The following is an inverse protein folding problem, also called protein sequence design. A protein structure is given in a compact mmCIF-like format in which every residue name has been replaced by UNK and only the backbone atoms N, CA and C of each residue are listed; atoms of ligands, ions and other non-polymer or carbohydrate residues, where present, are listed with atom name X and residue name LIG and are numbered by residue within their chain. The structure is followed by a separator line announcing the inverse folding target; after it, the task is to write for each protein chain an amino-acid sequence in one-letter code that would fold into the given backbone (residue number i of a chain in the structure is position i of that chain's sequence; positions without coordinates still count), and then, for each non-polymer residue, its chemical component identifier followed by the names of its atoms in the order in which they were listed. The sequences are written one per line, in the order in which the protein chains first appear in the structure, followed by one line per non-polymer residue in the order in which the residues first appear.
data_IF_460039535459
#
_entry.id   IF_460039535459
#
_cell.length_a   1.000
_cell.length_b   1.000
_cell.length_c   1.000
_cell.angle_alpha   90.00
_cell.angle_beta   90.00
_cell.angle_gamma   90.00
#
_symmetry.space_group_name_H-M   'P 1'
#
loop_
_entity.id
_entity.type
_entity.pdbx_description
1 polymer ?
#
# COMPACT_ATOMS: atom_id res chain seq x y z
N UNK A 1 59.70 -29.72 -34.78
CA UNK A 1 58.77 -29.44 -33.84
C UNK A 1 57.08 -28.63 -34.12
N UNK A 2 56.08 -29.37 -34.14
CA UNK A 2 54.94 -29.24 -34.50
C UNK A 2 54.01 -28.49 -33.15
N UNK A 3 53.90 -27.09 -33.53
CA UNK A 3 52.82 -26.64 -32.63
C UNK A 3 51.77 -26.83 -32.89
N UNK A 4 51.35 -27.17 -31.56
CA UNK A 4 49.19 -27.95 -31.89
C UNK A 4 48.95 -26.77 -31.17
N UNK A 5 48.27 -25.89 -32.10
CA UNK A 5 47.21 -24.79 -31.59
C UNK A 5 46.04 -25.50 -31.08
N UNK A 6 45.64 -25.28 -29.15
CA UNK A 6 44.31 -25.38 -28.91
C UNK A 6 43.35 -24.43 -29.36
N UNK A 7 42.26 -24.23 -30.40
CA UNK A 7 40.95 -23.73 -30.43
C UNK A 7 39.85 -24.24 -29.28
N UNK A 8 39.87 -23.05 -27.91
CA UNK A 8 39.25 -23.58 -27.48
C UNK A 8 37.98 -22.73 -27.87
N UNK A 9 36.62 -23.62 -27.98
CA UNK A 9 35.53 -23.37 -28.20
C UNK A 9 34.34 -23.23 -27.11
N UNK A 10 34.15 -21.47 -27.10
CA UNK A 10 33.40 -20.92 -25.96
C UNK A 10 31.72 -21.10 -26.76
N UNK A 11 31.18 -22.18 -25.81
CA UNK A 11 29.89 -22.36 -26.14
C UNK A 11 28.93 -21.93 -25.36
N UNK A 12 28.38 -20.41 -26.02
CA UNK A 12 27.55 -19.56 -25.14
C UNK A 12 26.28 -20.64 -25.14
N UNK A 13 26.20 -21.40 -23.68
CA UNK A 13 24.89 -21.46 -23.34
C UNK A 13 23.41 -20.51 -23.82
N UNK A 14 22.85 -20.65 -24.80
CA UNK A 14 21.78 -19.70 -24.42
C UNK A 14 20.29 -20.23 -23.47
N UNK A 15 20.81 -19.69 -22.73
CA UNK A 15 19.45 -19.93 -22.00
C UNK A 15 18.19 -19.38 -22.03
N UNK A 16 17.43 -20.08 -22.04
CA UNK A 16 16.22 -19.53 -22.74
C UNK A 16 15.18 -18.88 -21.76
N UNK A 17 15.68 -17.77 -21.83
CA UNK A 17 14.85 -16.92 -21.03
C UNK A 17 12.90 -17.07 -20.91
N UNK A 18 12.71 -17.92 -20.19
CA UNK A 18 11.24 -18.53 -19.98
C UNK A 18 10.57 -17.11 -20.00
N UNK A 19 10.04 -16.48 -20.82
CA UNK A 19 8.98 -15.51 -20.97
C UNK A 19 7.56 -16.18 -20.43
N UNK A 20 7.41 -16.15 -18.89
CA UNK A 20 6.05 -16.50 -18.37
C UNK A 20 4.90 -15.33 -18.86
N UNK A 21 4.24 -15.90 -19.59
CA UNK A 21 2.69 -14.77 -20.13
C UNK A 21 2.59 -14.27 -18.90
N UNK A 22 2.52 -12.99 -18.64
CA UNK A 22 1.93 -11.93 -17.43
C UNK A 22 0.34 -12.32 -17.19
N UNK A 23 0.34 -13.06 -15.92
CA UNK A 23 -1.17 -12.97 -15.94
C UNK A 23 -2.17 -11.61 -16.13
N UNK A 24 -2.82 -11.70 -16.98
CA UNK A 24 -3.84 -10.61 -17.70
C UNK A 24 -5.12 -10.07 -16.38
N UNK A 25 -5.31 -11.50 -16.34
CA UNK A 25 -6.51 -10.93 -15.14
C UNK A 25 -6.16 -11.08 -13.65
N UNK A 26 -6.55 -10.45 -12.73
CA UNK A 26 -6.47 -10.70 -11.32
C UNK A 26 -7.86 -10.67 -10.81
N UNK A 27 -7.74 -11.68 -9.67
CA UNK A 27 -9.40 -11.18 -8.37
C UNK A 27 -8.89 -10.65 -7.79
N UNK A 28 -10.17 -9.42 -7.15
CA UNK A 28 -9.38 -8.36 -6.48
C UNK A 28 -11.29 -8.85 -5.34
N UNK A 29 -10.92 -8.96 -4.46
CA UNK A 29 -12.14 -9.38 -2.91
C UNK A 29 -12.35 -7.86 -2.93
N UNK A 30 -13.95 -7.74 -3.40
CA UNK A 30 -14.48 -6.69 -2.70
C UNK A 30 -14.82 -6.86 -1.44
N UNK A 31 -13.75 -6.62 -0.34
CA UNK A 31 -14.24 -6.92 1.08
C UNK A 31 -14.49 -5.65 1.97
N UNK A 32 -14.74 -4.21 1.39
CA UNK A 32 -14.63 -3.57 1.90
C UNK A 32 -16.47 -3.10 1.83
N UNK A 33 -16.51 -3.55 0.90
CA UNK A 33 -18.71 -3.25 0.50
C UNK A 33 -19.07 -4.89 0.62
N UNK A 34 -18.53 -5.98 0.49
CA UNK A 34 -19.33 -7.08 -0.46
C UNK A 34 -18.34 -8.44 0.54
N UNK A 35 -18.11 -8.05 1.99
CA UNK A 35 -18.25 -9.48 2.26
C UNK A 35 -19.14 -9.66 3.67
N UNK A 36 -19.44 -10.80 3.37
CA UNK A 36 -20.14 -11.71 4.29
C UNK A 36 -21.84 -11.02 3.95
N UNK A 37 -21.76 -10.86 3.03
CA UNK A 37 -23.41 -9.77 2.40
C UNK A 37 -24.09 -10.77 2.76
N UNK A 38 -25.40 -10.54 3.26
CA UNK A 38 -26.60 -11.48 3.04
C UNK A 38 -27.79 -11.11 1.46
N UNK A 39 -27.16 -10.10 0.73
CA UNK A 39 -27.34 -10.30 -0.24
C UNK A 39 -26.73 -8.71 -1.00
N UNK A 40 -26.74 -9.41 -2.46
CA UNK A 40 -26.01 -8.34 -3.34
C UNK A 40 -26.65 -7.95 -4.82
N UNK A 41 -26.91 -7.14 -4.84
CA UNK A 41 -27.90 -6.24 -5.86
C UNK A 41 -26.72 -5.76 -6.65
N UNK A 42 -27.54 -6.69 -8.25
CA UNK A 42 -26.81 -6.61 -9.66
C UNK A 42 -27.32 -5.98 -10.29
N UNK A 43 -27.58 -4.73 -10.95
CA UNK A 43 -28.23 -3.81 -12.13
C UNK A 43 -28.17 -3.85 -13.33
N UNK A 44 -27.31 -5.12 -13.93
CA UNK A 44 -27.20 -5.37 -14.94
C UNK A 44 -28.62 -6.41 -15.59
N UNK A 45 -29.51 -6.00 -17.20
CA UNK A 45 -30.68 -6.49 -17.11
C UNK A 45 -30.41 -7.67 -17.79
N UNK A 46 -29.04 -7.93 -17.88
CA UNK A 46 -28.14 -9.25 -18.60
C UNK A 46 -27.41 -9.90 -17.81
N UNK A 47 -27.51 -11.09 -17.20
CA UNK A 47 -25.80 -12.10 -16.96
C UNK A 47 -25.69 -13.12 -17.78
N UNK A 48 -24.92 -13.13 -17.76
CA UNK A 48 -23.57 -14.64 -18.34
C UNK A 48 -23.73 -15.35 -17.19
N UNK A 49 -23.98 -16.68 -17.16
CA UNK A 49 -23.07 -17.50 -16.07
C UNK A 49 -22.18 -18.91 -17.04
N UNK A 50 -22.04 -19.54 -16.04
CA UNK A 50 -21.81 -21.21 -16.88
C UNK A 50 -22.67 -21.67 -16.66
N UNK A 51 -23.97 -22.40 -17.96
CA UNK A 51 -24.71 -22.57 -18.17
C UNK A 51 -25.97 -21.56 -18.68
N UNK A 52 -25.41 -20.47 -19.02
CA UNK A 52 -26.43 -20.08 -20.00
C UNK A 52 -26.78 -18.07 -19.91
N UNK A 53 -27.90 -17.93 -20.33
CA UNK A 53 -27.94 -16.40 -19.95
C UNK A 53 -28.93 -16.11 -19.13
N UNK A 54 -29.48 -15.03 -18.34
CA UNK A 54 -30.64 -14.90 -17.91
C UNK A 54 -30.79 -13.20 -18.09
N UNK A 55 -32.36 -12.96 -18.19
CA UNK A 55 -32.41 -11.75 -18.20
C UNK A 55 -33.58 -11.10 -17.51
N UNK A 56 -33.50 -10.20 -16.58
CA UNK A 56 -34.43 -9.46 -15.58
C UNK A 56 -34.45 -7.57 -16.22
N UNK A 57 -35.63 -7.08 -16.09
CA UNK A 57 -35.76 -6.01 -16.15
C UNK A 57 -35.57 -5.09 -15.39
N UNK A 58 -35.46 -5.57 -14.23
CA UNK A 58 -35.21 -4.79 -12.71
C UNK A 58 -34.09 -5.35 -12.59
N UNK A 59 -32.90 -6.07 -13.28
CA UNK A 59 -31.85 -6.50 -12.50
C UNK A 59 -31.55 -7.99 -11.66
N UNK A 60 -30.99 -8.50 -10.68
CA UNK A 60 -30.87 -9.37 -9.79
C UNK A 60 -30.21 -9.10 -8.82
N UNK A 61 -30.82 -10.17 -7.72
CA UNK A 61 -30.62 -10.39 -6.58
C UNK A 61 -29.50 -11.23 -5.75
N UNK A 62 -28.72 -11.27 -5.87
CA UNK A 62 -27.43 -12.68 -5.07
C UNK A 62 -27.75 -13.04 -3.67
N UNK A 63 -27.96 -13.87 -3.65
CA UNK A 63 -27.90 -14.28 -1.74
C UNK A 63 -27.82 -15.89 -1.61
N UNK A 64 -27.34 -16.10 -0.24
CA UNK A 64 -26.64 -17.05 0.29
C UNK A 64 -27.84 -18.18 0.23
N UNK A 65 -27.98 -19.25 -0.38
CA UNK A 65 -28.49 -20.52 -0.55
C UNK A 65 -28.33 -21.40 0.41
N UNK A 66 -27.30 -21.93 0.23
CA UNK A 66 -26.77 -23.05 1.35
C UNK A 66 -25.10 -22.89 1.79
N UNK A 67 -24.48 -23.88 2.60
CA UNK A 67 -23.10 -23.63 2.62
C UNK A 67 -22.21 -23.56 1.40
N UNK A 68 -22.61 -23.75 0.14
CA UNK A 68 -21.74 -23.84 -1.15
C UNK A 68 -22.48 -22.91 -2.22
N UNK A 69 -23.41 -22.42 -2.20
CA UNK A 69 -24.34 -22.13 -2.89
C UNK A 69 -24.83 -20.77 -2.85
N UNK A 70 -25.87 -20.09 -4.07
CA UNK A 70 -25.70 -19.11 -4.57
C UNK A 70 -26.97 -18.97 -5.09
N UNK A 71 -28.14 -18.16 -4.92
CA UNK A 71 -29.25 -18.16 -5.35
C UNK A 71 -29.40 -16.86 -6.44
N UNK A 72 -30.00 -16.84 -7.40
CA UNK A 72 -29.93 -15.43 -8.02
C UNK A 72 -31.84 -15.23 -7.85
N UNK A 73 -32.02 -14.03 -8.21
CA UNK A 73 -33.41 -13.72 -7.61
C UNK A 73 -33.95 -12.34 -9.28
N UNK A 74 -34.68 -12.43 -9.64
CA UNK A 74 -35.23 -11.81 -11.09
C UNK A 74 -36.60 -11.21 -10.69
N UNK A 75 -37.27 -10.22 -10.69
CA UNK A 75 -38.38 -10.11 -10.59
C UNK A 75 -39.25 -10.55 -9.42
N UNK A 76 -38.90 -10.36 -8.77
CA UNK A 76 -39.35 -11.00 -7.47
C UNK A 76 -39.34 -12.78 -6.74
N UNK A 77 -38.61 -13.34 -8.22
CA UNK A 77 -38.81 -14.71 -8.49
C UNK A 77 -37.70 -15.37 -8.11
N UNK A 78 -37.07 -16.44 -7.84
CA UNK A 78 -35.65 -16.90 -7.59
C UNK A 78 -35.44 -17.61 -9.44
N UNK A 79 -34.55 -17.42 -9.59
CA UNK A 79 -34.69 -17.75 -11.43
C UNK A 79 -33.60 -18.76 -11.18
N UNK A 80 -32.57 -19.23 -10.57
CA UNK A 80 -31.28 -20.32 -10.31
C UNK A 80 -30.42 -20.40 -9.03
N UNK A 81 -29.81 -21.33 -8.86
CA UNK A 81 -29.12 -21.56 -7.79
C UNK A 81 -27.81 -22.20 -8.79
N UNK A 82 -26.19 -21.45 -8.32
CA UNK A 82 -25.29 -22.06 -8.69
C UNK A 82 -24.93 -22.50 -7.73
N UNK A 83 -23.76 -22.94 -7.80
CA UNK A 83 -22.31 -23.61 -6.97
C UNK A 83 -21.29 -22.72 -6.86
N UNK A 84 -20.86 -22.14 -5.68
CA UNK A 84 -19.84 -21.54 -5.22
C UNK A 84 -19.09 -21.81 -5.33
N UNK A 85 -18.00 -20.98 -6.03
CA UNK A 85 -17.96 -19.55 -6.72
C UNK A 85 -18.52 -19.51 -7.77
N UNK A 86 -19.19 -18.70 -7.56
CA UNK A 86 -20.34 -18.44 -8.90
C UNK A 86 -19.80 -16.98 -10.14
N UNK A 87 -19.57 -17.65 -11.02
CA UNK A 87 -18.72 -16.23 -12.18
C UNK A 87 -19.98 -15.69 -13.10
N UNK A 88 -20.15 -14.39 -13.11
CA UNK A 88 -20.71 -13.78 -13.65
C UNK A 88 -20.30 -12.77 -15.07
N UNK A 89 -20.74 -12.27 -15.98
CA UNK A 89 -20.28 -11.26 -16.51
C UNK A 89 -21.66 -10.85 -17.34
N UNK A 90 -21.55 -9.49 -17.75
CA UNK A 90 -22.56 -9.05 -18.97
C UNK A 90 -22.38 -9.23 -20.30
N UNK A 91 -21.32 -9.82 -20.71
CA UNK A 91 -21.10 -9.73 -21.85
C UNK A 91 -20.23 -8.42 -22.35
N UNK A 92 -20.25 -7.36 -22.03
CA UNK A 92 -20.00 -5.89 -22.31
C UNK A 92 -18.43 -5.27 -21.53
N UNK A 93 -18.45 -5.99 -20.34
CA UNK A 93 -17.01 -5.86 -19.61
C UNK A 93 -17.76 -4.45 -18.19
N UNK A 94 -18.64 -4.51 -17.93
CA UNK A 94 -18.76 -3.60 -16.68
C UNK A 94 -20.22 -4.35 -16.49
N UNK A 95 -20.09 -4.62 -14.85
CA UNK A 95 -20.68 -5.06 -14.07
C UNK A 95 -21.33 -4.09 -12.93
N UNK A 96 -22.45 -3.94 -12.37
CA UNK A 96 -23.16 -2.75 -11.44
C UNK A 96 -23.38 -3.43 -9.90
N UNK A 97 -22.73 -3.30 -9.02
CA UNK A 97 -23.42 -4.29 -7.60
C UNK A 97 -23.50 -2.90 -6.93
N UNK A 98 -24.75 -3.12 -6.40
CA UNK A 98 -25.52 -1.73 -5.69
C UNK A 98 -24.68 -0.66 -5.99
N UNK A 99 -25.14 -0.28 -6.96
CA UNK A 99 -24.68 0.75 -7.86
C UNK A 99 -23.04 1.36 -7.93
N UNK A 100 -22.96 0.47 -8.15
CA UNK A 100 -20.88 0.64 -8.41
C UNK A 100 -20.83 0.08 -9.50
N UNK A 101 -19.86 0.52 -10.38
CA UNK A 101 -19.77 -0.02 -11.27
C UNK A 101 -17.84 -0.81 -11.50
N UNK A 102 -18.42 -1.99 -12.14
CA UNK A 102 -16.78 -2.86 -11.74
C UNK A 102 -16.77 -3.19 -13.09
N UNK A 103 -15.39 -2.76 -13.53
CA UNK A 103 -14.90 -3.33 -15.04
C UNK A 103 -15.06 -5.05 -15.03
N UNK A 104 -14.75 -5.84 -15.70
CA UNK A 104 -14.78 -7.24 -16.42
C UNK A 104 -15.42 -8.11 -15.76
N UNK A 105 -15.66 -9.22 -14.92
CA UNK A 105 -16.57 -10.14 -14.44
C UNK A 105 -16.70 -10.40 -12.79
N UNK A 106 -17.42 -10.69 -12.53
CA UNK A 106 -17.71 -10.91 -10.94
C UNK A 106 -18.37 -12.39 -10.31
N UNK A 107 -17.56 -12.77 -9.60
CA UNK A 107 -17.63 -14.07 -8.93
C UNK A 107 -18.05 -13.77 -7.29
N UNK A 108 -19.15 -14.45 -7.40
CA UNK A 108 -19.63 -14.53 -6.07
C UNK A 108 -18.90 -15.74 -5.02
N UNK A 109 -18.53 -15.56 -4.29
CA UNK A 109 -17.91 -16.96 -3.47
C UNK A 109 -18.49 -16.57 -1.74
N UNK A 110 -18.31 -17.99 -1.60
CA UNK A 110 -18.72 -18.20 -0.10
C UNK A 110 -17.48 -18.02 0.61
N UNK A 111 -17.17 -17.53 1.19
CA UNK A 111 -15.75 -17.56 1.92
C UNK A 111 -15.59 -17.20 3.45
N UNK A 112 -15.84 -18.25 4.39
CA UNK A 112 -15.16 -18.52 5.66
C UNK A 112 -16.99 -17.39 6.52
N UNK A 113 -17.93 -18.06 6.08
CA UNK A 113 -18.79 -17.33 6.88
C UNK A 113 -20.58 -17.75 5.88
N UNK A 114 -21.25 -16.96 6.34
CA UNK A 114 -22.82 -17.05 6.34
C UNK A 114 -23.12 -16.35 5.33
N UNK A 115 -22.38 -15.23 4.52
CA UNK A 115 -22.95 -14.18 3.67
C UNK A 115 -22.06 -14.70 2.23
N UNK A 116 -22.48 -13.70 1.17
CA UNK A 116 -21.26 -13.73 0.00
C UNK A 116 -20.22 -12.68 0.32
N UNK A 117 -19.06 -12.91 -0.37
CA UNK A 117 -18.32 -12.02 -0.69
C UNK A 117 -18.00 -12.27 -2.19
N UNK A 118 -18.42 -10.68 -3.30
CA UNK A 118 -17.98 -10.15 -4.45
C UNK A 118 -16.49 -10.54 -4.72
N UNK A 119 -15.80 -10.81 -5.51
CA UNK A 119 -14.54 -11.17 -6.00
C UNK A 119 -14.95 -10.23 -7.61
N UNK A 120 -13.96 -9.21 -7.82
CA UNK A 120 -14.18 -8.83 -9.34
C UNK A 120 -12.97 -9.59 -9.91
N UNK A 121 -13.09 -9.94 -11.26
CA UNK A 121 -12.35 -10.54 -12.36
C UNK A 121 -12.18 -9.52 -13.04
N UNK A 122 -10.94 -9.11 -13.14
CA UNK A 122 -10.54 -7.65 -13.86
C UNK A 122 -9.11 -7.80 -14.82
N UNK A 123 -9.03 -7.28 -15.97
CA UNK A 123 -7.74 -7.20 -16.16
C UNK A 123 -6.70 -6.29 -15.53
N UNK A 124 -5.31 -6.37 -15.89
CA UNK A 124 -4.63 -5.99 -14.97
C UNK A 124 -4.67 -4.01 -14.86
N UNK A 125 -4.46 -3.86 -16.58
CA UNK A 125 -4.65 -2.51 -16.87
C UNK A 125 -6.14 -1.75 -16.40
N UNK A 126 -7.18 -2.23 -16.65
CA UNK A 126 -8.29 -1.93 -16.37
C UNK A 126 -8.86 -2.09 -14.68
N UNK A 127 -7.96 -2.98 -13.76
CA UNK A 127 -7.43 -2.38 -12.46
C UNK A 127 -7.27 -1.22 -11.79
N UNK A 128 -5.82 -0.82 -12.92
CA UNK A 128 -5.62 0.18 -12.35
C UNK A 128 -5.70 1.50 -12.89
N UNK A 129 -6.89 1.39 -13.72
CA UNK A 129 -7.85 2.67 -14.16
C UNK A 129 -8.70 3.05 -12.58
N UNK A 130 -8.69 2.20 -11.31
CA UNK A 130 -9.28 2.72 -10.49
C UNK A 130 -7.95 2.96 -9.03
N UNK A 131 -7.17 2.13 -9.53
CA UNK A 131 -6.25 1.90 -8.45
C UNK A 131 -5.22 3.29 -8.02
N UNK A 132 -5.02 4.08 -9.88
CA UNK A 132 -3.83 5.21 -9.73
C UNK A 132 -5.17 6.49 -8.89
N UNK A 133 -6.01 6.64 -9.53
CA UNK A 133 -6.77 7.76 -8.95
C UNK A 133 -7.60 7.21 -7.45
N UNK A 134 -7.44 5.87 -7.14
CA UNK A 134 -7.79 6.36 -5.45
C UNK A 134 -6.53 5.74 -4.45
N UNK A 135 -5.58 6.19 -5.18
CA UNK A 135 -4.23 6.33 -4.37
C UNK A 135 -3.54 7.36 -4.74
N UNK A 136 -3.55 8.12 -5.59
CA UNK A 136 -2.49 9.02 -5.94
C UNK A 136 -3.82 10.78 -6.65
N UNK A 137 -3.98 11.77 -5.94
CA UNK A 137 -4.56 12.41 -6.65
C UNK A 137 -4.35 12.58 -8.34
N UNK A 138 -5.68 12.53 -9.19
CA UNK A 138 -5.69 12.85 -10.38
C UNK A 138 -4.73 13.90 -11.00
N UNK A 139 -5.15 15.13 -10.44
CA UNK A 139 -4.47 16.62 -10.88
C UNK A 139 -3.39 16.81 -10.33
N UNK A 140 -2.51 15.46 -10.30
CA UNK A 140 -0.95 15.50 -9.81
C UNK A 140 -0.30 15.37 -11.30
N UNK A 141 0.97 15.37 -11.40
CA UNK A 141 1.85 15.68 -12.49
C UNK A 141 1.28 14.07 -13.06
N UNK A 142 2.08 14.45 -14.66
CA UNK A 142 1.77 13.09 -15.56
C UNK A 142 2.67 12.34 -15.05
N UNK A 143 4.44 12.44 -14.42
CA UNK A 143 5.14 11.68 -14.42
C UNK A 143 5.04 10.89 -12.90
N UNK A 144 4.08 11.61 -12.12
CA UNK A 144 3.86 10.85 -10.65
C UNK A 144 2.74 10.19 -10.88
N UNK A 145 1.99 10.40 -11.82
CA UNK A 145 0.42 9.48 -11.98
C UNK A 145 1.51 8.26 -12.74
N UNK A 146 2.29 8.25 -13.95
CA UNK A 146 3.39 7.30 -14.41
C UNK A 146 3.42 6.18 -13.18
N UNK A 147 4.40 7.13 -12.69
CA UNK A 147 5.48 6.47 -11.26
C UNK A 147 4.48 5.29 -10.82
N UNK A 148 3.02 6.22 -9.78
CA UNK A 148 2.10 5.58 -9.06
C UNK A 148 1.37 4.09 -10.05
N UNK A 149 1.48 4.07 -11.93
CA UNK A 149 1.00 3.22 -12.12
C UNK A 149 1.79 2.25 -12.09
N UNK A 150 2.99 2.37 -12.86
CA UNK A 150 4.22 1.33 -12.84
C UNK A 150 4.65 0.56 -11.20
N UNK A 151 4.40 1.32 -10.40
CA UNK A 151 4.59 0.78 -9.20
C UNK A 151 3.29 -0.36 -8.48
N UNK A 152 2.15 0.36 -9.17
CA UNK A 152 0.76 -0.39 -8.37
C UNK A 152 0.79 -1.91 -9.05
N UNK A 153 1.38 -1.56 -10.73
CA UNK A 153 1.12 -2.88 -11.75
C UNK A 153 2.06 -3.82 -11.33
N UNK A 154 3.21 -3.25 -10.80
CA UNK A 154 4.33 -4.04 -10.17
C UNK A 154 3.84 -5.19 -8.59
N UNK A 155 3.70 -4.42 -8.16
CA UNK A 155 2.70 -4.69 -6.76
C UNK A 155 1.74 -5.85 -7.07
N UNK A 156 0.56 -5.67 -7.96
CA UNK A 156 -0.38 -6.60 -8.12
C UNK A 156 0.49 -8.11 -8.91
N UNK A 157 1.24 -7.63 -9.81
CA UNK A 157 1.99 -8.96 -10.35
C UNK A 157 2.67 -9.46 -9.65
N UNK A 158 3.74 -8.92 -8.45
CA UNK A 158 4.21 -9.60 -7.57
C UNK A 158 3.32 -10.04 -6.30
N UNK A 159 1.90 -9.57 -6.07
CA UNK A 159 1.04 -10.55 -5.17
C UNK A 159 0.55 -11.67 -5.84
N UNK A 160 0.19 -11.71 -7.11
CA UNK A 160 -0.27 -12.59 -8.04
C UNK A 160 1.09 -13.58 -8.16
N UNK A 161 1.96 -13.41 -8.55
CA UNK A 161 3.06 -14.51 -8.40
C UNK A 161 3.21 -14.86 -6.81
N UNK A 162 2.96 -14.42 -5.93
CA UNK A 162 3.38 -14.95 -4.55
C UNK A 162 2.07 -15.59 -4.35
N UNK A 163 1.27 -15.81 -4.98
CA UNK A 163 -0.09 -16.67 -4.89
C UNK A 163 -0.49 -16.49 -2.96
N UNK A 164 -2.18 -16.58 -3.36
CA UNK A 164 -3.10 -16.13 -2.06
C UNK A 164 -1.89 -15.92 -0.88
N UNK A 165 -2.01 -14.72 -0.83
CA UNK A 165 -2.06 -13.53 0.63
C UNK A 165 -3.52 -13.79 1.43
N UNK A 166 -4.49 -13.90 0.68
CA UNK A 166 -6.11 -13.87 1.02
C UNK A 166 -6.97 -15.75 0.18
N UNK A 167 -7.50 -15.69 1.52
CA UNK A 167 -8.36 -16.85 0.80
C UNK A 167 -9.46 -16.65 0.11
N UNK A 168 -8.93 -17.03 -1.56
CA UNK A 168 -9.97 -16.91 -2.77
C UNK A 168 -9.18 -15.99 -3.36
N UNK A 169 -8.95 -15.00 -3.09
CA UNK A 169 -8.59 -13.82 -3.82
C UNK A 169 -6.86 -13.25 -4.18
N UNK A 170 -6.48 -12.66 -5.40
CA UNK A 170 -4.92 -11.91 -5.29
C UNK A 170 -5.08 -11.17 -4.30
N UNK A 171 -5.65 -9.94 -4.25
CA UNK A 171 -5.84 -8.77 -3.84
C UNK A 171 -6.90 -8.41 -3.04
N UNK A 172 -7.33 -7.42 -2.14
CA UNK A 172 -8.24 -6.95 -1.21
C UNK A 172 -8.09 -5.55 -1.83
N UNK A 173 -9.52 -5.15 -1.59
CA UNK A 173 -9.69 -3.67 -2.14
C UNK A 173 -9.49 -2.50 -1.11
N UNK A 174 -8.62 -2.69 -0.23
CA UNK A 174 -8.08 -2.00 1.19
C UNK A 174 -6.88 -1.52 1.31
N UNK A 175 -6.28 -0.24 2.13
CA UNK A 175 -5.09 -0.26 2.14
C UNK A 175 -4.33 -1.34 2.87
N UNK A 176 -4.52 -2.67 2.90
CA UNK A 176 -4.00 -3.49 3.01
C UNK A 176 -3.22 -3.96 2.28
N UNK A 177 -3.89 -3.76 0.62
CA UNK A 177 -3.73 -4.20 -0.83
C UNK A 177 -3.20 -3.32 -1.29
N UNK A 178 -4.25 -2.80 -1.72
CA UNK A 178 -4.30 -1.15 -2.70
C UNK A 178 -5.40 -1.17 -2.60
N UNK A 179 -5.96 0.60 -3.02
CA UNK A 179 -7.71 0.94 -2.55
C UNK A 179 -8.05 1.01 -3.79
N UNK A 180 -8.96 -0.23 -4.24
CA UNK A 180 -9.61 -0.56 -5.67
C UNK A 180 -11.35 0.13 -5.79
N UNK A 181 -11.78 0.98 -6.18
CA UNK A 181 -13.49 1.78 -5.68
C UNK A 181 -13.87 1.50 -7.01
N UNK A 182 -13.43 0.54 -8.01
CA UNK A 182 -14.45 -0.18 -9.06
C UNK A 182 -14.31 1.37 -10.39
N UNK A 183 -15.20 1.24 -11.38
CA UNK A 183 -14.62 2.39 -12.45
C UNK A 183 -15.52 3.66 -12.35
N UNK A 184 -16.03 3.80 -10.75
CA UNK A 184 -17.35 5.25 -11.49
C UNK A 184 -15.85 6.34 -11.10
N UNK A 185 -14.64 5.76 -9.96
CA UNK A 185 -13.63 6.25 -9.74
C UNK A 185 -12.24 7.32 -11.21
N UNK A 186 -12.75 6.76 -12.15
CA UNK A 186 -11.60 6.72 -13.40
C UNK A 186 -11.69 8.29 -13.63
N UNK A 187 -10.23 8.72 -13.68
CA UNK A 187 -9.90 9.95 -14.32
C UNK A 187 -9.05 9.86 -15.59
N UNK A 188 -9.43 10.85 -16.22
CA UNK A 188 -8.79 10.86 -17.83
C UNK A 188 -6.94 10.90 -17.72
N UNK A 189 -6.75 11.73 -16.54
CA UNK A 189 -5.40 12.16 -16.56
C UNK A 189 -4.60 10.56 -15.99
N UNK A 190 -5.05 10.34 -15.11
CA UNK A 190 -5.07 8.88 -14.72
C UNK A 190 -4.63 7.66 -15.61
N UNK A 191 -5.82 7.74 -16.05
CA UNK A 191 -6.36 6.69 -17.23
C UNK A 191 -4.70 6.79 -18.15
N UNK A 192 -5.13 7.93 -18.68
CA UNK A 192 -3.83 8.10 -19.67
C UNK A 192 -2.35 7.87 -19.15
N UNK A 193 -1.84 7.99 -17.74
CA UNK A 193 -0.82 7.46 -17.26
C UNK A 193 -0.57 6.03 -17.33
N UNK A 194 -1.90 5.28 -16.71
CA UNK A 194 -1.70 3.94 -16.69
C UNK A 194 -1.58 3.48 -18.32
N UNK A 195 -2.22 3.64 -19.29
CA UNK A 195 -1.79 3.46 -21.04
C UNK A 195 -0.26 3.72 -21.26
N UNK A 196 0.12 5.08 -20.96
CA UNK A 196 1.66 5.33 -21.22
C UNK A 196 2.28 4.48 -21.02
N UNK A 197 2.14 3.82 -19.86
CA UNK A 197 2.64 2.76 -19.03
C UNK A 197 2.41 1.39 -19.16
N UNK A 198 1.50 0.86 -20.22
CA UNK A 198 1.06 -0.86 -19.92
C UNK A 198 2.24 -1.47 -20.44
N UNK A 199 2.18 -2.15 -19.19
CA UNK A 199 3.16 -3.47 -19.34
C UNK A 199 4.04 -3.22 -18.60
N UNK A 200 4.48 -2.33 -18.40
CA UNK A 200 6.12 -1.94 -17.48
C UNK A 200 5.99 -2.53 -16.22
N UNK A 201 7.14 -2.77 -15.84
CA UNK A 201 6.91 -3.74 -14.30
C UNK A 201 8.32 -3.21 -14.07
N UNK A 202 8.72 -3.07 -12.00
CA UNK A 202 9.57 -3.47 -11.73
C UNK A 202 10.39 -4.19 -11.51
N UNK A 203 11.76 -4.38 -11.74
CA UNK A 203 12.78 -5.59 -11.84
C UNK A 203 13.64 -5.70 -10.71
N UNK A 204 14.14 -6.53 -9.51
CA UNK A 204 15.93 -6.37 -9.50
C UNK A 204 16.14 -8.18 -9.54
N UNK A 205 17.39 -7.53 -10.15
CA UNK A 205 17.82 -8.70 -10.29
C UNK A 205 17.14 -10.21 -11.22
N UNK A 206 16.26 -9.28 -12.25
CA UNK A 206 15.00 -9.91 -12.83
C UNK A 206 14.50 -10.58 -12.57
N UNK A 207 14.05 -10.57 -11.02
CA UNK A 207 12.45 -10.93 -10.17
C UNK A 207 11.77 -9.62 -9.98
N UNK A 208 10.62 -9.34 -10.09
CA UNK A 208 9.69 -8.36 -9.43
C UNK A 208 9.66 -8.41 -8.24
N UNK A 209 9.75 -6.89 -7.83
CA UNK A 209 10.27 -6.24 -6.42
C UNK A 209 8.64 -5.87 -6.18
N UNK A 210 8.58 -5.92 -4.72
CA UNK A 210 7.44 -5.62 -3.82
C UNK A 210 7.58 -4.24 -3.97
N UNK A 211 6.97 -3.47 -5.11
CA UNK A 211 6.72 -2.11 -5.22
C UNK A 211 6.21 -1.50 -4.46
N UNK A 212 6.09 -1.41 -3.12
CA UNK A 212 5.39 -0.44 -1.88
C UNK A 212 5.62 0.74 -2.03
N UNK A 213 4.31 1.35 -1.89
CA UNK A 213 4.31 2.69 -1.62
C UNK A 213 3.61 3.45 -0.54
N UNK A 214 3.54 4.85 -0.21
CA UNK A 214 2.84 5.42 1.07
C UNK A 214 2.76 6.42 0.51
N UNK A 215 2.23 7.38 1.23
CA UNK A 215 1.68 9.03 1.58
C UNK A 215 2.97 10.20 1.57
N UNK A 216 3.31 9.87 2.46
CA UNK A 216 4.30 10.78 2.32
C UNK A 216 5.58 10.63 3.94
N UNK A 217 6.89 10.84 3.10
CA UNK A 217 7.86 10.19 4.04
C UNK A 217 8.19 11.22 5.11
N UNK A 218 8.18 12.32 5.22
CA UNK A 218 8.55 13.21 6.16
C UNK A 218 10.15 13.89 6.09
N UNK A 219 10.60 13.28 5.27
CA UNK A 219 12.06 13.82 4.14
C UNK A 219 12.86 12.70 4.61
N UNK A 220 12.65 11.48 5.04
CA UNK A 220 12.96 10.20 4.36
C UNK A 220 12.44 9.22 4.29
N UNK A 221 12.37 7.91 3.46
CA UNK A 221 12.12 6.51 3.42
C UNK A 221 12.49 6.30 4.43
N UNK A 222 12.51 4.63 4.99
CA UNK A 222 12.62 3.32 5.79
C UNK A 222 13.17 2.52 5.40
N UNK A 223 13.88 1.60 6.15
CA UNK A 223 14.53 0.13 5.49
C UNK A 223 13.47 -0.56 5.61
N UNK A 224 13.26 -1.94 4.84
CA UNK A 224 12.02 -2.84 5.12
C UNK A 224 12.07 -3.33 6.13
N UNK A 225 13.41 -4.08 7.17
CA UNK A 225 13.79 -4.73 8.20
C UNK A 225 12.88 -4.00 9.13
N UNK A 226 13.02 -2.65 9.53
CA UNK A 226 13.08 -1.94 10.17
C UNK A 226 10.92 -1.43 9.94
N UNK A 227 10.44 -2.59 9.48
CA UNK A 227 9.39 -1.73 9.40
C UNK A 227 8.78 -3.47 9.51
N UNK A 228 9.27 -4.61 8.85
CA UNK A 228 8.50 -5.93 8.36
C UNK A 228 9.41 -6.90 8.42
N UNK A 229 10.57 -6.58 9.59
CA UNK A 229 11.54 -8.08 9.68
C UNK A 229 12.56 -8.52 8.86
N UNK A 230 11.74 -8.02 7.69
CA UNK A 230 12.20 -8.94 6.15
C UNK A 230 12.89 -7.56 5.36
N UNK A 231 14.77 -7.74 5.38
CA UNK A 231 15.04 -7.15 4.85
C UNK A 231 14.97 -7.57 3.14
N UNK A 232 14.54 -6.18 2.34
CA UNK A 232 14.95 -6.40 0.39
C UNK A 232 15.33 -5.07 0.15
N UNK A 233 16.70 -5.55 -0.82
CA UNK A 233 18.34 -4.94 -0.91
C UNK A 233 17.68 -3.35 -1.86
N UNK A 234 16.37 -3.65 -2.86
CA UNK A 234 16.21 -2.42 -3.14
C UNK A 234 14.89 -1.36 -2.52
N UNK A 235 14.48 -2.17 -1.16
CA UNK A 235 13.59 -1.17 -0.19
C UNK A 235 14.62 -0.72 1.18
N UNK A 236 15.41 0.24 0.55
CA UNK A 236 16.33 0.86 1.48
C UNK A 236 16.42 2.42 1.57
N UNK A 237 16.45 2.69 2.53
CA UNK A 237 16.36 4.11 3.06
C UNK A 237 17.04 5.26 2.19
N UNK A 238 16.25 6.18 1.75
CA UNK A 238 16.55 7.06 1.06
C UNK A 238 16.04 8.77 1.45
N UNK A 239 16.82 9.86 1.55
CA UNK A 239 16.23 11.15 1.54
C UNK A 239 15.12 11.33 0.78
N UNK A 240 14.19 12.04 1.16
CA UNK A 240 12.87 12.89 0.32
C UNK A 240 12.53 14.60 0.24
N UNK A 241 14.05 14.93 -0.09
CA UNK A 241 13.76 16.27 0.05
C UNK A 241 13.12 16.99 -0.95
N UNK A 242 12.23 15.88 -1.84
CA UNK A 242 11.34 16.43 -3.04
C UNK A 242 9.55 16.90 -2.30
N UNK A 243 9.31 16.74 -1.22
CA UNK A 243 8.21 16.06 -0.65
C UNK A 243 7.08 17.40 -1.20
N UNK A 244 6.34 16.71 -2.00
CA UNK A 244 5.41 17.95 -2.26
C UNK A 244 4.11 18.27 -1.06
N UNK A 245 3.69 19.26 -0.43
CA UNK A 245 3.11 19.68 0.98
C UNK A 245 3.27 18.51 2.21
N UNK A 246 4.41 18.07 2.38
CA UNK A 246 4.54 17.74 3.28
C UNK A 246 4.04 17.51 4.42
N UNK A 247 3.15 16.29 4.74
CA UNK A 247 1.98 16.04 5.96
C UNK A 247 2.89 16.14 7.03
N UNK A 248 2.33 17.10 8.12
CA UNK A 248 2.21 17.18 9.36
C UNK A 248 0.80 16.93 10.51
N UNK A 249 1.21 16.40 11.66
CA UNK A 249 0.59 15.87 12.21
C UNK A 249 0.33 16.62 13.58
N UNK A 250 -0.77 15.94 14.57
CA UNK A 250 0.03 16.41 16.12
C UNK A 250 -1.43 15.46 17.05
N UNK A 251 -1.27 14.31 17.81
CA UNK A 251 -2.07 13.60 18.36
C UNK A 251 -2.16 13.95 19.82
N UNK A 252 -3.32 14.35 20.83
CA UNK A 252 -3.11 14.20 21.99
C UNK A 252 -3.72 13.24 22.88
N UNK A 253 -3.18 12.52 23.71
CA UNK A 253 -3.86 11.60 24.32
C UNK A 253 -3.92 11.85 25.94
N UNK A 254 -5.15 11.63 26.69
CA UNK A 254 -4.88 11.20 28.45
C UNK A 254 -4.37 9.92 28.67
N UNK A 255 -4.01 9.75 29.66
CA UNK A 255 -3.20 8.86 30.33
C UNK A 255 -4.23 7.70 30.52
N UNK A 256 -5.64 8.23 31.11
CA UNK A 256 -6.72 7.25 31.00
C UNK A 256 -7.15 6.64 29.38
N UNK A 257 -6.97 7.68 28.14
CA UNK A 257 -7.28 6.81 27.34
C UNK A 257 -6.09 6.12 26.60
N UNK A 258 -4.62 6.22 27.05
CA UNK A 258 -3.79 5.41 26.93
C UNK A 258 -3.87 3.51 27.89
N UNK A 259 -4.80 3.43 28.83
CA UNK A 259 -4.86 2.72 29.95
C UNK A 259 -5.95 2.24 29.33
N UNK A 260 -7.11 2.59 28.46
CA UNK A 260 -8.17 2.34 27.12
C UNK A 260 -7.66 1.25 26.53
N UNK A 261 -6.37 2.41 25.56
CA UNK A 261 -5.85 1.52 24.57
C UNK A 261 -5.01 0.50 25.20
N UNK A 262 -4.26 0.35 25.89
CA UNK A 262 -3.72 -0.91 26.77
C UNK A 262 -4.32 -2.08 27.05
N UNK A 263 -6.20 -1.76 27.35
CA UNK A 263 -6.84 -2.87 27.75
C UNK A 263 -7.29 -3.39 26.22
N UNK A 264 -7.73 -2.24 25.35
CA UNK A 264 -8.37 -2.76 24.37
C UNK A 264 -6.79 -3.89 23.44
N UNK A 265 -5.77 -3.46 23.25
CA UNK A 265 -4.79 -4.02 22.87
C UNK A 265 -4.10 -5.46 23.78
N UNK A 266 -5.16 -6.17 24.99
CA UNK A 266 -5.01 -6.66 25.16
C UNK A 266 -3.42 -7.20 26.12
N UNK A 267 -2.91 -5.86 26.66
CA UNK A 267 -1.45 -5.22 27.19
C UNK A 267 -2.69 -5.10 29.06
N UNK A 268 -3.79 -5.07 29.10
CA UNK A 268 -4.25 -5.01 30.41
C UNK A 268 -3.43 -4.59 31.81
N UNK A 269 -2.34 -6.36 31.32
CA UNK A 269 -1.97 -6.21 32.74
C UNK A 269 -0.34 -4.86 33.60
N UNK A 270 -0.17 -4.17 32.51
CA UNK A 270 0.47 -2.95 32.84
C UNK A 270 -0.62 -2.26 33.71
N UNK A 271 -1.61 -2.62 33.86
CA UNK A 271 -2.38 -1.60 34.64
C UNK A 271 -2.62 0.19 34.29
N UNK A 272 -3.19 0.86 34.90
CA UNK A 272 -3.22 2.24 34.41
C UNK A 272 -1.91 2.84 33.97
N UNK A 273 -2.11 3.46 32.40
CA UNK A 273 -1.09 4.07 31.95
C UNK A 273 -0.48 5.47 32.84
N UNK A 274 0.90 5.39 33.50
CA UNK A 274 1.60 6.67 34.24
C UNK A 274 2.62 7.23 33.38
N UNK A 275 3.09 6.81 32.34
CA UNK A 275 4.17 7.58 31.49
C UNK A 275 4.23 7.07 29.97
N UNK A 276 4.38 7.60 29.01
CA UNK A 276 4.84 7.35 27.55
C UNK A 276 5.90 7.39 27.12
N UNK A 277 7.25 7.29 27.10
CA UNK A 277 8.38 7.89 26.50
C UNK A 277 9.26 7.02 24.70
N UNK A 278 9.91 7.54 24.01
CA UNK A 278 10.72 6.71 23.35
C UNK A 278 11.67 6.42 23.68
N UNK A 279 12.05 4.76 23.64
CA UNK A 279 13.02 3.88 23.60
C UNK A 279 14.68 4.49 23.22
N UNK A 280 13.95 4.52 21.42
CA UNK A 280 15.21 4.75 20.77
C UNK A 280 14.49 5.24 19.47
N UNK A 281 15.36 5.70 18.29
CA UNK A 281 15.02 6.25 17.28
C UNK A 281 15.81 5.81 16.10
N UNK A 282 15.58 5.28 15.08
CA UNK A 282 16.10 5.32 13.78
C UNK A 282 16.67 5.81 12.82
N UNK A 283 17.99 6.18 12.16
CA UNK A 283 18.51 7.42 11.02
C UNK A 283 17.19 7.99 10.47
N UNK A 284 16.14 7.29 10.04
CA UNK A 284 15.03 7.92 9.53
C UNK A 284 14.32 9.04 10.50
N UNK A 285 15.03 9.33 11.55
CA UNK A 285 14.00 9.74 12.36
C UNK A 285 12.78 9.27 12.99
N UNK A 286 12.65 8.14 12.56
CA UNK A 286 11.93 7.19 12.95
C UNK A 286 11.35 6.76 14.34
N UNK A 287 10.36 6.44 15.14
CA UNK A 287 10.22 5.85 16.45
C UNK A 287 10.66 4.51 16.32
N UNK A 288 11.40 3.88 16.86
CA UNK A 288 11.86 2.13 16.70
C UNK A 288 11.56 1.79 17.98
N UNK A 289 11.40 1.99 18.98
CA UNK A 289 10.65 1.89 20.18
C UNK A 289 10.06 2.83 21.02
N UNK A 290 8.85 2.51 21.14
CA UNK A 290 8.31 3.01 22.05
C UNK A 290 7.56 2.69 23.88
N UNK A 291 7.71 2.93 24.89
CA UNK A 291 7.85 2.46 25.87
C UNK A 291 6.35 2.94 26.96
N UNK A 292 5.42 2.14 27.03
CA UNK A 292 4.83 2.61 27.67
C UNK A 292 4.49 1.80 29.67
N UNK A 293 4.93 3.17 30.36
CA UNK A 293 5.10 2.62 31.67
C UNK A 293 3.46 2.87 32.43
N UNK A 294 3.35 1.77 32.78
CA UNK A 294 1.99 1.62 33.58
C UNK A 294 2.35 1.20 35.43
N UNK A 295 0.94 1.35 36.31
CA UNK A 295 0.92 1.06 37.45
C UNK A 295 1.52 -0.47 38.04
N UNK A 296 0.98 -1.62 37.01
CA UNK A 296 1.56 -2.94 37.37
C UNK A 296 2.56 -3.58 36.25
N UNK A 297 3.45 -2.51 35.63
CA UNK A 297 4.49 -2.43 34.62
C UNK A 297 4.65 -1.98 33.63
N UNK A 298 5.47 -2.30 32.93
CA UNK A 298 5.82 -1.77 31.19
C UNK A 298 5.57 -2.70 30.16
N UNK A 299 5.44 -1.93 28.90
CA UNK A 299 5.33 -3.00 27.93
C UNK A 299 6.42 -1.57 26.59
N UNK A 300 6.95 -2.15 26.14
CA UNK A 300 7.68 -1.69 25.00
C UNK A 300 7.06 -2.22 23.26
N UNK A 301 6.89 -1.18 22.94
CA UNK A 301 6.14 -1.37 21.28
C UNK A 301 7.55 -1.45 20.15
N UNK A 302 7.48 -2.07 19.45
CA UNK A 302 8.24 -1.54 18.44
C UNK A 302 7.92 -1.78 16.98
N UNK A 303 7.95 -1.29 16.24
CA UNK A 303 8.13 -1.12 14.32
C UNK A 303 6.30 -0.82 14.15
N UNK A 304 5.54 -1.32 13.30
CA UNK A 304 4.29 -1.32 13.19
C UNK A 304 3.05 -1.10 14.02
N UNK A 305 3.69 -2.46 15.51
CA UNK A 305 2.40 -2.06 16.35
C UNK A 305 2.56 -0.75 17.20
N UNK A 306 3.81 0.51 16.96
CA UNK A 306 3.70 1.75 17.63
C UNK A 306 2.69 2.50 16.65
N UNK A 307 2.33 2.26 15.20
CA UNK A 307 1.42 2.75 15.08
C UNK A 307 0.28 2.03 15.10
N UNK A 308 0.20 1.19 14.88
CA UNK A 308 -1.31 -0.21 15.10
C UNK A 308 -1.93 0.02 16.56
N UNK A 309 -0.70 0.13 17.90
CA UNK A 309 -1.48 0.06 19.11
C UNK A 309 -2.46 1.51 19.32
N UNK A 310 -2.32 2.77 18.91
CA UNK A 310 -3.70 3.31 18.64
C UNK A 310 -4.78 3.34 17.61
N UNK A 311 -4.14 2.36 16.72
CA UNK A 311 -6.19 1.72 16.10
C UNK A 311 -7.45 1.56 16.70
N UNK A 312 -7.31 1.46 18.12
CA UNK A 312 -8.84 1.76 18.47
C UNK A 312 -9.13 2.99 18.88
N UNK A 313 -8.48 4.24 18.63
CA UNK A 313 -8.77 5.41 19.19
C UNK A 313 -9.65 6.13 17.84
N UNK A 314 -9.98 7.30 18.43
CA UNK A 314 -10.86 7.68 17.47
C UNK A 314 -10.66 7.95 16.11
N UNK A 315 -9.07 8.52 16.25
CA UNK A 315 -8.70 8.98 14.79
C UNK A 315 -8.07 7.52 14.24
N UNK A 316 -7.99 6.60 14.52
CA UNK A 316 -7.19 5.36 14.76
C UNK A 316 -6.00 5.27 14.20
N UNK A 317 -4.88 4.25 13.20
CA UNK A 317 -3.33 4.63 13.57
C UNK A 317 -2.76 5.61 13.76
N UNK A 318 -1.76 6.10 14.54
CA UNK A 318 -0.45 7.36 13.79
C UNK A 318 -0.12 6.85 12.60
N UNK A 319 -0.50 8.33 12.13
CA UNK A 319 -0.21 8.67 10.49
C UNK A 319 1.04 7.98 10.32
N UNK A 320 1.94 8.18 11.03
CA UNK A 320 3.42 7.79 11.22
C UNK A 320 4.35 7.54 11.96
N UNK A 321 5.59 6.80 12.02
CA UNK A 321 6.48 6.87 13.47
C UNK A 321 7.34 7.54 14.02
N UNK A 322 7.15 9.14 12.52
CA UNK A 322 7.88 9.87 12.69
C UNK A 322 7.46 11.27 13.43
N UNK A 323 7.76 11.12 15.18
CA UNK A 323 7.00 11.88 15.83
C UNK A 323 7.82 12.02 17.22
N UNK A 324 7.44 13.16 17.77
CA UNK A 324 8.28 13.56 19.32
C UNK A 324 7.39 13.35 20.06
N UNK A 325 7.56 13.62 21.33
CA UNK A 325 6.29 13.72 23.04
C UNK A 325 6.59 14.86 23.37
N UNK A 326 5.64 15.39 23.15
CA UNK A 326 5.63 17.29 24.55
C UNK A 326 6.17 18.41 24.23
N UNK A 327 7.02 17.81 22.92
CA UNK A 327 7.49 19.20 22.08
C UNK A 327 6.95 19.31 20.73
N UNK A 328 7.84 20.76 20.13
CA UNK A 328 7.54 21.11 18.95
C UNK A 328 8.36 20.51 17.94
N UNK A 329 7.82 19.85 16.68
CA UNK A 329 8.66 19.40 15.44
C UNK A 329 8.94 20.88 14.89
N UNK A 330 10.38 20.53 15.60
CA UNK A 330 10.99 21.87 14.26
C UNK A 330 12.11 21.01 13.32
N UNK A 331 11.82 21.15 12.13
CA UNK A 331 12.35 20.69 11.16
C UNK A 331 13.38 21.16 11.08
N UNK A 332 14.58 20.85 10.62
CA UNK A 332 16.05 21.54 10.02
C UNK A 332 16.37 21.70 8.87
N UNK A 333 16.57 23.63 8.60
CA UNK A 333 16.05 23.44 7.19
C UNK A 333 17.89 23.45 6.91
N UNK A 334 17.73 22.50 6.21
CA UNK A 334 19.48 21.47 5.43
C UNK A 334 19.31 22.53 4.33
N UNK A 335 20.49 22.61 3.23
CA UNK A 335 21.13 22.67 1.94
C UNK A 335 21.59 21.66 1.47
N UNK A 336 21.20 20.86 0.94
CA UNK A 336 21.50 19.76 0.05
C UNK A 336 22.02 20.10 -1.49
N UNK A 337 23.46 19.64 -1.61
CA UNK A 337 23.97 19.65 -3.17
C UNK A 337 24.01 18.34 -3.73
N UNK A 338 23.39 18.52 -5.08
CA UNK A 338 23.18 16.88 -5.64
C UNK A 338 24.03 16.73 -6.86
N UNK A 339 25.48 17.56 -6.56
CA UNK A 339 26.49 17.65 -7.70
C UNK A 339 25.75 18.51 -9.14
N UNK A 340 24.88 19.14 -8.82
CA UNK A 340 24.08 19.84 -10.16
C UNK A 340 23.95 21.38 -9.76
N UNK A 341 22.72 21.08 -8.78
CA UNK A 341 22.30 22.26 -8.03
C UNK A 341 22.08 21.94 -6.58
N UNK A 342 21.77 23.03 -5.91
CA UNK A 342 21.50 23.36 -4.26
C UNK A 342 20.19 24.05 -4.07
N UNK A 343 19.85 22.70 -2.92
CA UNK A 343 17.85 22.79 -3.13
C UNK A 343 18.04 22.92 -1.39
N UNK A 344 16.94 23.83 -0.96
CA UNK A 344 16.97 23.98 0.37
C UNK A 344 15.61 22.85 0.91
N UNK A 345 15.42 22.10 1.91
CA UNK A 345 14.78 21.37 2.96
C UNK A 345 14.60 21.23 4.30
N UNK A 346 13.45 20.95 4.33
CA UNK A 346 13.48 20.63 6.15
C UNK A 346 13.56 19.18 5.75
N UNK A 347 14.79 18.85 6.91
CA UNK A 347 15.00 17.55 7.19
C UNK A 347 15.14 17.29 8.85
N UNK A 348 14.11 16.25 9.10
CA UNK A 348 14.39 15.72 10.38
C UNK A 348 15.45 14.47 10.38
N UNK A 349 16.35 14.04 11.41
CA UNK A 349 17.47 13.24 11.35
C UNK A 349 18.15 12.53 9.77
N UNK A 350 18.32 13.65 9.10
CA UNK A 350 19.95 13.70 8.00
C UNK A 350 20.87 13.25 8.81
N UNK A 351 21.67 12.06 8.20
CA UNK A 351 22.99 12.23 8.27
C UNK A 351 23.78 12.66 7.32
N UNK A 352 24.89 13.45 7.08
CA UNK A 352 25.52 14.22 6.56
C UNK A 352 27.05 13.45 6.31
N UNK A 353 27.15 12.74 4.80
CA UNK A 353 28.03 11.94 5.06
C UNK A 353 29.11 13.11 4.05
N UNK A 354 30.12 13.30 4.40
CA UNK A 354 30.83 14.01 3.70
C UNK A 354 31.90 13.54 3.02
N UNK A 355 32.19 12.37 2.79
CA UNK A 355 33.43 11.16 2.37
C UNK A 355 34.73 10.92 2.99
N UNK A 356 34.24 11.48 4.62
CA UNK A 356 35.74 11.05 6.04
C UNK A 356 34.55 11.48 6.51
N UNK A 357 33.70 11.60 7.27
CA UNK A 357 32.60 11.61 8.25
C UNK A 357 31.07 11.62 8.04
N UNK A 358 30.55 10.93 9.01
CA UNK A 358 29.14 10.93 9.30
C UNK A 358 28.92 11.87 10.24
N UNK A 359 28.10 12.83 10.14
CA UNK A 359 27.78 14.22 11.12
C UNK A 359 26.52 13.46 11.15
N UNK A 360 25.97 13.68 12.52
CA UNK A 360 24.76 13.48 13.19
C UNK A 360 24.03 14.82 13.29
N UNK A 361 22.81 14.69 12.64
CA UNK A 361 21.93 16.06 12.57
C UNK A 361 20.99 15.87 13.47
N UNK A 362 20.38 14.46 13.71
CA UNK A 362 19.47 14.51 14.73
C UNK A 362 19.90 15.49 16.33
N UNK A 363 18.62 16.47 16.17
CA UNK A 363 18.75 16.93 17.76
C UNK A 363 18.00 16.30 18.73
N UNK A 364 19.04 15.84 19.56
CA UNK A 364 18.53 15.30 20.15
C UNK A 364 17.12 15.09 21.01
N UNK A 365 16.88 14.23 20.40
CA UNK A 365 14.83 14.37 21.16
C UNK A 365 14.94 14.51 22.54
N UNK A 366 14.61 15.41 23.50
CA UNK A 366 14.42 15.87 24.65
C UNK A 366 13.29 14.99 25.01
N UNK A 367 13.27 13.85 25.64
CA UNK A 367 12.14 13.18 25.63
C UNK A 367 11.73 14.05 27.23
N UNK A 368 10.93 15.02 27.00
CA UNK A 368 10.32 15.88 28.20
C UNK A 368 9.06 14.71 28.84
N UNK A 369 9.31 14.12 30.01
CA UNK A 369 8.05 13.25 30.53
C UNK A 369 7.01 14.40 30.54
N UNK A 370 5.68 13.95 30.60
CA UNK A 370 4.76 14.78 30.25
C UNK A 370 4.30 15.24 31.87
N UNK A 371 4.79 17.16 32.16
CA UNK A 371 4.21 17.19 33.68
C UNK A 371 2.76 17.11 33.95
N UNK A 372 1.86 16.30 32.82
CA UNK A 372 0.03 16.24 33.31
C UNK A 372 -0.47 15.27 32.68
N UNK A 373 -1.68 14.87 32.70
CA UNK A 373 -2.83 14.13 32.68
C UNK A 373 -2.91 13.69 30.71
N UNK A 374 -2.19 14.44 30.39
CA UNK A 374 -2.10 14.55 28.89
C UNK A 374 -0.89 14.13 28.22
N UNK A 375 -0.54 13.87 27.02
CA UNK A 375 0.53 13.23 26.24
C UNK A 375 0.43 13.74 24.47
N UNK A 376 0.81 14.63 24.44
CA UNK A 376 1.20 15.03 22.91
C UNK A 376 2.18 14.30 22.11
N UNK A 377 1.50 13.78 21.13
CA UNK A 377 2.96 13.37 19.37
C UNK A 377 2.49 14.71 18.93
N UNK A 378 3.78 15.07 18.36
CA UNK A 378 3.48 15.73 16.84
C UNK A 378 4.58 15.08 16.14
N UNK A 379 3.91 14.84 15.05
CA UNK A 379 4.92 14.01 13.71
C UNK A 379 5.08 14.34 12.40
N UNK A 380 5.09 14.13 11.55
CA UNK A 380 4.97 14.38 10.56
C UNK A 380 5.63 13.02 9.09
N UNK A 381 4.57 12.97 7.69
CA UNK A 381 4.91 11.82 7.50
C UNK A 381 3.29 10.98 7.18
N UNK A 382 3.11 10.12 6.65
CA UNK A 382 2.43 9.72 6.62
C UNK A 382 2.16 8.30 5.75
N UNK A 383 2.04 7.02 6.66
CA UNK A 383 2.10 5.32 6.09
C UNK A 383 3.52 4.95 6.77
N UNK A 384 3.99 3.58 5.99
CA UNK A 384 4.59 3.14 6.81
C UNK A 384 5.93 3.33 6.50
N UNK A 385 6.15 4.33 5.54
CA UNK A 385 7.78 4.61 5.14
C UNK A 385 8.57 4.09 4.18
N UNK A 386 8.20 2.94 3.92
CA UNK A 386 9.02 2.11 3.11
C UNK A 386 8.52 2.39 1.54
N UNK A 387 9.76 2.42 0.57
CA UNK A 387 9.46 2.20 -0.71
C UNK A 387 9.04 3.56 -1.12
N UNK A 388 8.15 3.88 -1.91
CA UNK A 388 8.05 5.06 -3.07
C UNK A 388 7.19 6.09 -1.92
N UNK A 389 7.41 7.23 -1.76
CA UNK A 389 6.58 8.15 -1.14
C UNK A 389 5.98 8.84 -2.56
N UNK A 390 4.09 9.00 -2.31
CA UNK A 390 3.82 9.73 -3.21
C UNK A 390 3.87 10.97 -3.45
N UNK A 391 4.00 12.21 -1.88
CA UNK A 391 4.51 13.45 -2.54
C UNK A 391 5.74 13.92 -3.17
N UNK A 392 6.68 12.05 -2.43
CA UNK A 392 8.27 12.86 -2.92
C UNK A 392 8.08 12.39 -4.84
N UNK A 393 7.40 11.69 -4.80
CA UNK A 393 6.81 11.39 -6.30
C UNK A 393 6.39 12.65 -7.40
N UNK A 394 5.23 13.32 -6.76
CA UNK A 394 4.56 14.36 -7.21
C UNK A 394 6.12 15.76 -7.08
N UNK A 395 6.58 15.22 -6.12
CA UNK A 395 7.76 17.27 -5.99
C UNK A 395 9.02 16.54 -6.93
N UNK A 396 9.32 15.21 -7.25
CA UNK A 396 10.41 15.19 -7.92
C UNK A 396 10.04 15.46 -9.72
N UNK A 397 8.51 14.87 -10.13
CA UNK A 397 8.24 14.95 -11.10
C UNK A 397 7.78 16.61 -11.42
N UNK A 398 7.45 17.38 -10.64
CA UNK A 398 7.33 18.91 -10.58
C UNK A 398 8.81 19.76 -11.08
N UNK A 399 9.86 18.69 -10.87
CA UNK A 399 11.08 19.05 -11.05
C UNK A 399 11.48 18.99 -12.02
N UNK A 400 10.83 18.33 -13.30
CA UNK A 400 11.23 17.39 -13.90
C UNK A 400 11.90 16.47 -14.51
N UNK A 401 11.89 15.42 -13.30
CA UNK A 401 12.21 14.10 -13.27
C UNK A 401 10.73 13.28 -13.66
N UNK A 402 11.18 11.93 -14.79
CA UNK A 402 10.93 11.55 -15.49
C UNK A 402 10.72 9.84 -14.34
N UNK A 403 8.69 9.37 -14.44
CA UNK A 403 9.04 8.51 -13.62
C UNK A 403 9.98 7.07 -14.06
N UNK A 404 10.82 6.99 -14.27
CA UNK A 404 11.97 6.05 -14.59
C UNK A 404 12.50 6.66 -13.52
N UNK A 405 13.48 8.00 -13.34
CA UNK A 405 13.81 8.39 -12.44
C UNK A 405 13.95 8.39 -11.23
N UNK A 406 12.05 8.74 -11.19
CA UNK A 406 11.77 8.78 -9.94
C UNK A 406 11.13 7.03 -9.18
N UNK A 407 11.07 5.96 -9.71
CA UNK A 407 11.08 4.79 -9.38
C UNK A 407 12.31 4.47 -9.44
N UNK A 408 13.82 5.05 -9.84
CA UNK A 408 15.39 4.59 -9.41
C UNK A 408 15.55 5.06 -7.97
N UNK A 409 15.36 6.19 -7.87
CA UNK A 409 15.02 7.04 -6.42
C UNK A 409 15.06 6.28 -5.26
N UNK A 410 13.71 5.67 -5.49
CA UNK A 410 12.91 4.86 -4.53
C UNK A 410 13.24 3.77 -4.45
N UNK A 411 13.20 3.08 -5.49
CA UNK A 411 13.49 1.65 -5.35
C UNK A 411 14.94 1.39 -5.60
N UNK A 412 16.01 1.28 -5.37
CA UNK A 412 17.82 1.07 -5.29
C UNK A 412 17.56 -0.36 -6.40
N UNK A 413 18.59 0.07 -7.46
CA UNK A 413 19.41 -0.94 -7.71
C UNK A 413 18.46 -1.76 -9.09
N UNK A 414 17.24 -0.90 -9.39
CA UNK A 414 16.40 -1.65 -10.11
C UNK A 414 16.33 -1.38 -11.73
N UNK A 415 15.74 -2.29 -12.15
CA UNK A 415 15.30 -2.16 -13.48
C UNK A 415 13.51 -1.67 -13.88
N UNK A 416 12.87 -0.99 -14.75
CA UNK A 416 11.84 -1.09 -15.48
C UNK A 416 12.17 -1.08 -16.70
N UNK A 417 11.03 -2.53 -16.94
CA UNK A 417 10.87 -3.26 -18.51
C UNK A 417 9.36 -3.92 -18.45
#
# INVERSE_FOLDING_TARGET
MKKLLFFVIFVLAIIPTQTYARPTHLRVGLVSRFSGSSSIAVSNTNITYPGGVLNSADGFIFRPYSTNQVAIYGGGSRLRVLTAPALISDGGNMMTLDEHPYRGAIEFARLGGTGLTAINIVNLEDYLLSVVPSEMPATWHPEALKTQAVAARTYALHMMARGNSHQGFDLCDRVCCQVYRGAGVEHENSSNAVWATAGLAVYFNGQLIEAVYFASSGGMTENSENVWLAAAPYLVSVPDPYEFEPVFWTRTFSLNEISHLLTQNRQGFVGAATSISIGSVLPSGRVESLIIQGTGGQIVLEQEAIRTFFAPSADGSLMSRNFVIGGAFTPVEVSIFDGWQTFTTQASGLYIINGYRELDLIPAQTTTIPTGDTITLTGQGFGHGVGMSQRGAEGMARQGYNFKQILSHFYRGISVQ
#
